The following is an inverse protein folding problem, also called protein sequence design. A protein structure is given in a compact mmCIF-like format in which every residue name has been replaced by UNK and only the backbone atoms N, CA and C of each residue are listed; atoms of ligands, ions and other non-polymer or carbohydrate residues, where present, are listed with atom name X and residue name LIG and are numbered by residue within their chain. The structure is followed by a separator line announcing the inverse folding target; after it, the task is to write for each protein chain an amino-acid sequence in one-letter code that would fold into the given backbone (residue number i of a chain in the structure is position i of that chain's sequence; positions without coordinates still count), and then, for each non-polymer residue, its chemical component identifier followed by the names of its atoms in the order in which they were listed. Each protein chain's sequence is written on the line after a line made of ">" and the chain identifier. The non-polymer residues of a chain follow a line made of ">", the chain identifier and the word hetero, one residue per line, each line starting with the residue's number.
data_IF_011893639291
#
_entry.id   IF_011893639291
#
_cell.length_a   1.000
_cell.length_b   1.000
_cell.length_c   1.000
_cell.angle_alpha   90.00
_cell.angle_beta   90.00
_cell.angle_gamma   90.00
#
_symmetry.space_group_name_H-M   'P 1'
#
loop_
_entity.id
_entity.type
_entity.pdbx_description
1 polymer ?
#
# COMPACT_ATOMS: atom_id res chain seq x y z
N UNK A 1 -13.26 -0.52 -4.65
CA UNK A 1 -12.26 0.32 -4.15
C UNK A 1 -12.06 1.31 -4.96
N UNK A 2 -11.10 1.40 -5.90
CA UNK A 2 -10.34 2.02 -6.75
C UNK A 2 -10.62 1.65 -8.22
N UNK A 3 -10.55 2.77 -8.62
CA UNK A 3 -11.02 2.22 -10.27
C UNK A 3 -9.73 2.04 -10.73
N UNK A 4 -9.16 2.89 -10.28
CA UNK A 4 -7.08 2.87 -11.19
C UNK A 4 -6.35 3.55 -10.19
N UNK A 5 -5.39 2.82 -10.25
CA UNK A 5 -4.19 3.36 -9.36
C UNK A 5 -3.93 2.02 -8.30
N UNK A 6 -3.18 1.97 -7.12
CA UNK A 6 -2.68 1.12 -6.12
C UNK A 6 -3.26 1.48 -4.70
N UNK A 7 -3.55 0.65 -3.95
CA UNK A 7 -3.64 0.79 -3.04
C UNK A 7 -2.69 -0.26 -2.07
N UNK A 8 -2.31 0.20 -0.96
CA UNK A 8 -1.33 -0.46 0.26
C UNK A 8 -1.73 -0.41 1.59
N UNK A 9 -2.20 -1.41 1.78
CA UNK A 9 -2.33 -1.98 3.15
C UNK A 9 -1.16 -2.07 4.48
N UNK A 10 -0.79 -1.31 5.42
CA UNK A 10 0.01 -1.29 6.05
C UNK A 10 -0.31 -1.10 7.89
N UNK A 11 0.11 -1.55 8.42
CA UNK A 11 -0.20 -1.52 10.17
C UNK A 11 1.54 -0.95 10.87
N UNK A 12 1.43 -0.31 11.74
CA UNK A 12 2.27 0.25 12.16
C UNK A 12 3.24 -0.87 12.99
N UNK A 13 2.42 -1.38 14.05
CA UNK A 13 3.14 -2.48 14.68
C UNK A 13 3.46 -3.89 13.51
N UNK A 14 4.30 -3.82 12.83
CA UNK A 14 4.77 -4.23 11.68
C UNK A 14 5.80 -3.49 10.91
N UNK A 15 7.53 -4.62 11.59
CA UNK A 15 8.48 -4.11 10.87
C UNK A 15 8.76 -3.41 9.46
N UNK A 16 8.09 -4.20 8.74
CA UNK A 16 8.51 -4.20 7.23
C UNK A 16 7.72 -3.30 6.69
N UNK A 17 6.52 -2.90 7.11
CA UNK A 17 5.59 -1.72 7.01
C UNK A 17 6.61 -0.37 7.29
N UNK A 18 6.85 -0.67 8.42
CA UNK A 18 7.85 0.79 8.85
C UNK A 18 8.75 1.04 7.66
N UNK A 19 9.34 -0.34 7.30
CA UNK A 19 10.38 -0.08 6.38
C UNK A 19 10.14 0.88 5.09
N UNK A 20 9.02 0.25 4.54
CA UNK A 20 8.74 0.78 3.69
C UNK A 20 7.88 1.89 3.20
N UNK A 21 7.88 2.13 4.62
CA UNK A 21 7.25 3.95 4.68
C UNK A 21 7.77 5.01 3.71
N UNK A 22 8.98 5.16 3.50
CA UNK A 22 9.72 5.98 2.72
C UNK A 22 9.38 5.88 1.00
N UNK A 23 9.12 4.31 0.92
CA UNK A 23 8.86 3.67 -0.33
C UNK A 23 7.52 4.40 -0.72
N UNK A 24 6.53 4.07 -0.09
CA UNK A 24 4.83 4.49 -0.65
C UNK A 24 5.03 6.20 -0.36
N UNK A 25 5.99 6.81 0.22
CA UNK A 25 6.10 8.38 0.24
C UNK A 25 6.43 8.60 -1.86
N UNK A 26 7.62 7.82 -1.62
CA UNK A 26 7.76 8.24 -3.05
C UNK A 26 6.92 7.70 -4.57
N UNK A 27 6.31 6.37 -4.08
CA UNK A 27 5.28 6.11 -4.92
C UNK A 27 4.05 6.77 -5.09
N UNK A 28 3.52 7.80 -3.70
CA UNK A 28 2.76 8.70 -4.21
C UNK A 28 3.11 9.92 -4.62
N UNK A 29 3.99 10.31 -5.13
CA UNK A 29 4.69 11.23 -5.47
C UNK A 29 4.93 10.81 -7.06
N UNK A 30 4.65 9.73 -7.33
CA UNK A 30 4.23 9.45 -8.94
C UNK A 30 3.07 8.69 -9.07
N UNK A 31 2.36 8.25 -8.41
CA UNK A 31 1.35 7.22 -8.65
C UNK A 31 -0.10 7.81 -7.66
N UNK A 32 -1.03 7.48 -8.53
CA UNK A 32 -2.35 7.56 -7.46
C UNK A 32 -2.54 6.24 -6.51
N UNK A 33 -1.87 6.72 -5.45
CA UNK A 33 -1.99 5.82 -4.33
C UNK A 33 -2.65 6.28 -3.18
N UNK A 34 -3.55 4.82 -2.62
CA UNK A 34 -4.56 4.99 -1.52
C UNK A 34 -4.14 4.35 -0.49
N UNK A 35 -3.52 4.76 0.76
CA UNK A 35 -2.85 3.82 2.00
C UNK A 35 -3.93 3.62 2.92
N UNK A 36 -4.25 2.80 3.40
CA UNK A 36 -4.70 2.32 4.42
C UNK A 36 -3.99 1.27 5.96
N UNK A 37 -4.74 2.38 6.79
CA UNK A 37 -3.61 1.59 7.79
C UNK A 37 -4.38 0.68 9.11
N UNK A 38 -3.79 -0.82 9.32
CA UNK A 38 -4.54 -1.06 10.05
C UNK A 38 -4.62 -0.95 11.60
N UNK A 39 -4.09 -0.22 12.25
CA UNK A 39 -3.89 0.29 13.68
C UNK A 39 -4.31 1.36 14.22
N UNK A 40 -3.43 2.24 13.34
CA UNK A 40 -2.76 3.59 13.88
C UNK A 40 -2.86 4.74 12.29
N UNK A 41 -4.06 5.40 12.77
CA UNK A 41 -4.04 6.48 11.91
C UNK A 41 -3.63 7.58 11.69
N UNK A 42 -2.19 7.89 11.98
CA UNK A 42 -1.15 8.51 11.73
C UNK A 42 0.14 7.69 11.65
N UNK A 43 0.10 6.40 11.15
CA UNK A 43 0.97 5.83 10.31
C UNK A 43 0.69 5.59 8.97
N UNK A 44 1.37 5.95 7.86
CA UNK A 44 2.76 6.17 7.81
C UNK A 44 3.06 7.56 8.40
N UNK A 45 3.65 8.27 9.09
CA UNK A 45 4.05 9.46 9.90
C UNK A 45 4.14 10.39 8.39
N UNK A 46 4.06 11.73 8.26
CA UNK A 46 3.97 12.27 7.43
C UNK A 46 3.14 12.30 6.27
N UNK A 47 2.41 11.33 5.97
CA UNK A 47 1.89 10.88 4.38
C UNK A 47 0.52 11.13 4.72
N UNK A 48 -0.21 12.75 4.09
CA UNK A 48 -1.52 12.78 4.33
C UNK A 48 -2.55 12.05 3.96
N UNK A 49 -3.46 11.83 4.53
CA UNK A 49 -4.72 11.20 3.57
C UNK A 49 -5.21 9.77 3.72
N UNK A 50 -4.19 9.27 4.47
CA UNK A 50 -4.47 7.58 4.82
C UNK A 50 -5.87 7.32 5.68
N UNK A 51 -6.24 6.82 5.31
CA UNK A 51 -7.14 5.45 5.55
C UNK A 51 -7.69 5.12 6.89
N UNK A 52 -8.61 5.22 7.41
CA UNK A 52 -8.56 4.32 8.70
C UNK A 52 -9.13 3.13 8.34
N UNK A 53 -8.74 1.83 8.52
CA UNK A 53 -8.67 0.11 8.37
C UNK A 53 -8.40 -0.25 9.96
N UNK A 54 -8.78 0.55 11.00
CA UNK A 54 -8.57 -0.23 12.47
C UNK A 54 -9.75 -1.12 11.82
N UNK A 55 -10.50 -1.30 11.69
CA UNK A 55 -12.00 -2.07 11.64
C UNK A 55 -11.65 -3.27 10.72
N UNK A 56 -10.58 -3.21 9.87
CA UNK A 56 -10.31 -4.34 9.14
C UNK A 56 -10.78 -4.64 8.02
N UNK A 57 -11.84 -3.59 7.37
CA UNK A 57 -13.07 -3.71 6.74
C UNK A 57 -12.25 -3.67 4.87
N UNK A 58 -11.73 -2.39 5.00
CA UNK A 58 -11.06 -2.78 3.91
C UNK A 58 -10.19 -3.68 3.54
N UNK A 59 -9.37 -4.05 4.72
CA UNK A 59 -8.71 -5.58 4.44
C UNK A 59 -9.42 -7.28 4.29
N UNK A 60 -10.54 -6.92 4.41
CA UNK A 60 -11.36 -7.99 4.55
C UNK A 60 -11.70 -7.83 2.69
N UNK A 61 -12.67 -6.86 2.51
CA UNK A 61 -12.76 -6.89 0.94
C UNK A 61 -11.96 -6.83 0.34
N UNK A 62 -10.55 -6.61 0.33
CA UNK A 62 -9.82 -6.90 -0.35
C UNK A 62 -8.79 -8.39 -0.50
N UNK A 63 -8.90 -9.13 0.72
CA UNK A 63 -8.74 -10.35 0.84
C UNK A 63 -6.68 -10.69 1.00
N UNK A 64 -6.87 -9.40 2.29
CA UNK A 64 -5.39 -9.57 2.78
C UNK A 64 -5.12 -10.12 4.45
N UNK A 65 -4.09 -10.89 4.10
CA UNK A 65 -4.13 -11.21 5.07
C UNK A 65 -2.49 -10.95 5.59
N UNK A 66 -1.77 -10.64 4.56
CA UNK A 66 -0.09 -10.29 5.23
C UNK A 66 -0.15 -8.89 5.11
N UNK A 67 0.85 -8.30 5.87
CA UNK A 67 0.81 -6.49 5.68
C UNK A 67 2.74 -6.78 5.43
N UNK A 68 2.75 -5.59 4.74
CA UNK A 68 2.61 -4.66 3.81
C UNK A 68 1.79 -5.71 2.44
N UNK A 69 0.91 -5.41 2.24
CA UNK A 69 0.36 -5.37 0.63
C UNK A 69 -0.03 -4.31 -0.48
N UNK A 70 0.42 -4.72 -1.32
CA UNK A 70 0.20 -3.62 -2.66
C UNK A 70 -0.31 -3.83 -3.41
N UNK A 71 -1.73 -3.23 -4.23
CA UNK A 71 -2.45 -4.10 -4.88
C UNK A 71 -2.37 -3.41 -6.01
N UNK A 72 -2.51 -3.45 -7.65
CA UNK A 72 -3.29 -2.70 -8.78
C UNK A 72 -4.18 -2.54 -9.28
N UNK A 73 -5.00 -1.63 -9.56
CA UNK A 73 -6.25 -1.90 -10.21
C UNK A 73 -6.44 -0.99 -11.09
N UNK A 74 -7.07 -1.27 -12.24
CA UNK A 74 -7.32 -0.81 -13.67
C UNK A 74 -8.89 -1.41 -13.95
N UNK A 75 -9.47 -0.02 -14.23
CA UNK A 75 -10.81 -0.48 -14.72
C UNK A 75 -11.58 -1.08 -13.38
N UNK A 76 -11.29 -0.58 -12.44
CA UNK A 76 -12.27 -1.40 -11.07
C UNK A 76 -12.02 -2.51 -10.70
N UNK A 77 -10.95 -3.84 -11.67
CA UNK A 77 -10.71 -4.76 -11.26
C UNK A 77 -9.35 -4.49 -11.05
N UNK A 78 -8.83 -5.93 -10.00
CA UNK A 78 -7.07 -6.21 -9.85
C UNK A 78 -6.99 -6.90 -10.55
N UNK A 79 -5.41 -6.29 -11.03
CA UNK A 79 -4.74 -6.64 -11.75
C UNK A 79 -3.44 -7.15 -11.77
N UNK A 80 -2.84 -6.65 -10.80
CA UNK A 80 -1.57 -7.37 -9.92
C UNK A 80 -1.40 -6.64 -8.50
N UNK A 81 -0.76 -7.88 -7.90
CA UNK A 81 -0.67 -7.13 -6.03
C UNK A 81 0.78 -8.18 -5.56
N UNK A 82 1.15 -7.63 -4.50
CA UNK A 82 2.43 -7.88 -4.02
C UNK A 82 2.31 -8.20 -2.14
N UNK A 83 3.07 -8.35 -1.79
CA UNK A 83 3.01 -8.96 -0.49
C UNK A 83 4.55 -8.48 0.11
N UNK A 84 4.57 -8.36 1.45
CA UNK A 84 5.91 -7.70 1.88
C UNK A 84 6.76 -6.73 1.11
N UNK A 85 8.41 -6.99 1.27
CA UNK A 85 9.09 -6.18 0.78
C UNK A 85 10.09 -7.24 -0.28
N UNK A 86 9.78 -6.60 -1.61
CA UNK A 86 10.59 -6.92 -2.32
C UNK A 86 10.55 -5.93 -3.73
N UNK A 87 11.49 -5.10 -3.96
CA UNK A 87 12.08 -3.98 -4.70
C UNK A 87 11.42 -4.73 -5.91
N UNK A 88 11.86 -5.73 -6.43
CA UNK A 88 11.19 -6.04 -8.01
C UNK A 88 9.96 -6.00 -8.27
N UNK A 89 9.46 -6.87 -7.14
CA UNK A 89 7.95 -7.15 -7.31
C UNK A 89 7.04 -5.69 -7.21
N UNK A 90 7.38 -4.84 -6.32
CA UNK A 90 6.99 -3.53 -6.13
C UNK A 90 7.16 -2.52 -7.01
N UNK A 91 7.82 -2.67 -8.12
CA UNK A 91 8.82 -1.74 -8.94
C UNK A 91 7.30 -2.60 -10.40
N UNK A 92 7.55 -3.86 -10.42
CA UNK A 92 6.30 -4.26 -10.94
C UNK A 92 4.72 -4.03 -10.89
N UNK A 93 4.24 -4.11 -9.51
CA UNK A 93 3.68 -3.50 -9.58
C UNK A 93 2.67 -1.85 -9.67
N UNK A 94 3.74 -1.37 -9.37
CA UNK A 94 3.39 -0.02 -9.75
C UNK A 94 3.78 0.68 -11.04
N UNK A 95 4.64 0.06 -11.57
CA UNK A 95 5.34 0.41 -13.03
C UNK A 95 6.55 1.23 -13.12
N UNK A 96 7.63 1.38 -11.74
CA UNK A 96 8.15 2.35 -11.22
C UNK A 96 8.75 1.64 -11.23
N UNK A 97 10.62 2.66 -11.86
CA UNK A 97 11.38 1.93 -12.04
C UNK A 97 12.42 2.85 -10.37
N UNK A 98 13.28 2.02 -9.68
CA UNK A 98 14.36 2.75 -8.92
C UNK A 98 13.91 3.03 -7.88
N UNK A 99 12.79 2.39 -7.01
CA UNK A 99 12.14 2.80 -5.69
C UNK A 99 13.09 2.23 -4.55
N UNK A 100 13.15 3.03 -3.67
CA UNK A 100 14.29 2.84 -2.73
C UNK A 100 13.75 2.15 -1.73
N UNK A 101 14.42 1.52 -0.99
CA UNK A 101 14.20 0.53 0.30
C UNK A 101 14.80 1.10 1.68
#
# INVERSE_FOLDING_TARGET
>A
MQENGLVAIVKRDCPTCVMVAPVLQEILQRNDLKIYTQDDPSFPEGIEGVADDTSLDASYRLDVEIVPTLVRFENGSEVDRTYGWDRAAWEKVTGTDDLVD
#
